data_IF_919932647969
#
_entry.id   IF_919932647969
#
_cell.length_a   1.000
_cell.length_b   1.000
_cell.length_c   1.000
_cell.angle_alpha   90.00
_cell.angle_beta   90.00
_cell.angle_gamma   90.00
#
_symmetry.space_group_name_H-M   'P 1'
#
loop_
_entity.id
_entity.type
_entity.pdbx_description
1 polymer ?
#
# COMPACT_ATOMS: atom_id res chain seq x y z
N UNK A 1 -9.90 -5.06 8.78
CA UNK A 1 -8.74 -5.77 7.84
C UNK A 1 -7.66 -6.25 8.99
N UNK A 2 -6.74 -7.27 8.94
CA UNK A 2 -5.89 -7.65 9.31
C UNK A 2 -4.63 -7.88 8.76
N UNK A 3 -3.75 -7.32 8.96
CA UNK A 3 -2.37 -7.18 7.92
C UNK A 3 -1.18 -8.29 8.44
N UNK A 4 -1.23 -9.40 8.23
CA UNK A 4 0.37 -10.34 8.40
C UNK A 4 1.38 -10.11 8.16
N UNK A 5 2.88 -10.59 8.55
CA UNK A 5 3.63 -10.21 8.53
C UNK A 5 4.13 -11.59 8.00
N UNK A 6 4.94 -11.32 6.48
CA UNK A 6 5.82 -12.69 6.36
C UNK A 6 6.93 -12.82 7.57
N UNK A 7 7.56 -13.84 7.06
CA UNK A 7 8.87 -14.00 7.56
C UNK A 7 10.29 -13.45 7.78
N UNK A 8 10.17 -12.25 6.44
CA UNK A 8 11.57 -11.14 6.61
C UNK A 8 10.74 -9.78 7.20
N UNK A 9 9.55 -9.99 8.05
CA UNK A 9 8.85 -8.96 8.63
C UNK A 9 8.28 -7.80 7.74
N UNK A 10 8.21 -8.46 6.75
CA UNK A 10 7.15 -7.82 5.35
C UNK A 10 5.75 -7.76 5.98
N UNK A 11 4.97 -6.22 5.27
CA UNK A 11 3.70 -6.32 5.42
C UNK A 11 3.16 -7.72 4.60
N UNK A 12 2.10 -8.09 4.50
CA UNK A 12 1.54 -9.28 3.42
C UNK A 12 0.21 -8.89 4.10
N UNK A 13 -0.41 -8.52 2.45
CA UNK A 13 -2.00 -7.69 2.29
C UNK A 13 -2.42 -8.94 1.37
N UNK A 14 -3.43 -9.13 1.93
CA UNK A 14 -4.62 -10.34 0.72
C UNK A 14 -5.17 -9.51 -0.26
N UNK A 15 -4.47 -9.85 -1.44
CA UNK A 15 -4.81 -9.29 -2.54
C UNK A 15 -5.87 -9.33 -2.92
N UNK A 16 -7.35 -10.02 -2.58
CA UNK A 16 -8.54 -10.09 -3.09
C UNK A 16 -8.93 -8.82 -2.49
N UNK A 17 -8.88 -8.62 -1.38
CA UNK A 17 -9.48 -7.81 -0.30
C UNK A 17 -9.05 -6.30 -0.65
N UNK A 18 -7.97 -6.24 -1.22
CA UNK A 18 -7.17 -4.65 -1.80
C UNK A 18 -7.85 -4.68 -3.09
N UNK A 19 -7.90 -6.10 -4.18
CA UNK A 19 -8.60 -5.55 -5.29
C UNK A 19 -10.37 -5.13 -5.28
N UNK A 20 -10.72 -5.91 -4.13
CA UNK A 20 -12.27 -5.07 -3.65
C UNK A 20 -12.19 -3.74 -3.76
N UNK A 21 -11.35 -2.77 -2.81
CA UNK A 21 -11.29 -1.43 -2.39
C UNK A 21 -10.86 -0.68 -3.84
N UNK A 22 -10.03 -1.29 -4.74
CA UNK A 22 -9.80 -0.17 -5.74
C UNK A 22 -10.81 -0.88 -7.37
N UNK A 23 -11.92 -1.63 -6.90
CA UNK A 23 -12.41 -1.91 -7.69
C UNK A 23 -12.48 -2.81 -8.91
N UNK A 24 -11.34 -3.50 -8.43
CA UNK A 24 -10.47 -4.59 -9.86
C UNK A 24 -10.87 -5.46 -9.40
N UNK A 25 -10.78 -6.64 -10.17
CA UNK A 25 -10.85 -8.30 -10.14
C UNK A 25 -9.35 -8.73 -9.38
N UNK A 26 -9.28 -9.85 -9.10
CA UNK A 26 -8.00 -10.42 -8.15
C UNK A 26 -7.51 -10.34 -9.42
N UNK A 27 -7.23 -11.12 -10.74
CA UNK A 27 -6.67 -11.37 -11.79
C UNK A 27 -6.13 -9.94 -12.33
N UNK A 28 -6.55 -9.05 -12.19
CA UNK A 28 -6.42 -7.51 -13.01
C UNK A 28 -5.53 -7.07 -11.64
N UNK A 29 -4.94 -7.03 -10.44
CA UNK A 29 -4.59 -6.63 -9.43
C UNK A 29 -3.37 -7.16 -9.68
N UNK A 30 -3.70 -8.59 -9.21
CA UNK A 30 -2.53 -9.11 -9.89
C UNK A 30 -1.57 -9.37 -10.96
N UNK A 31 -2.02 -9.15 -12.31
CA UNK A 31 -1.89 -8.60 -13.42
C UNK A 31 -0.63 -7.39 -13.09
N UNK A 32 -1.51 -6.08 -12.57
CA UNK A 32 -1.04 -5.18 -12.13
C UNK A 32 0.15 -5.42 -11.49
N UNK A 33 0.26 -5.90 -10.17
CA UNK A 33 1.25 -6.34 -9.38
C UNK A 33 2.49 -6.66 -9.83
N UNK A 34 2.31 -8.09 -11.20
CA UNK A 34 3.39 -8.60 -11.83
C UNK A 34 4.27 -7.51 -12.67
N UNK A 35 3.00 -6.59 -13.26
CA UNK A 35 3.86 -5.39 -14.20
C UNK A 35 4.46 -3.91 -13.59
N UNK A 36 4.70 -4.38 -12.06
CA UNK A 36 5.08 -3.35 -11.21
C UNK A 36 4.33 -1.92 -11.43
N UNK A 37 2.98 -1.54 -11.99
CA UNK A 37 2.44 -0.58 -11.86
C UNK A 37 1.70 -0.52 -10.57
N UNK A 38 1.82 -1.57 -9.47
CA UNK A 38 1.40 -0.67 -8.24
C UNK A 38 2.61 -0.69 -7.30
N UNK A 39 2.45 0.68 -6.86
CA UNK A 39 3.87 1.21 -5.74
C UNK A 39 3.03 0.98 -4.48
N UNK A 40 4.37 0.20 -3.57
CA UNK A 40 3.82 0.40 -2.00
C UNK A 40 5.14 1.22 -1.34
N UNK A 41 4.68 1.37 -0.30
CA UNK A 41 5.39 2.44 0.84
C UNK A 41 4.74 2.17 2.63
N UNK A 42 5.73 1.53 3.21
CA UNK A 42 5.38 1.89 4.79
C UNK A 42 6.10 2.80 5.08
N UNK A 43 4.93 2.96 6.24
CA UNK A 43 5.73 4.42 7.09
C UNK A 43 6.34 3.75 8.34
N UNK A 44 6.46 3.95 9.51
CA UNK A 44 6.97 3.99 11.11
C UNK A 44 6.89 4.76 11.35
N UNK A 45 5.14 4.79 12.63
CA UNK A 45 5.50 6.52 13.25
C UNK A 45 6.32 6.52 14.56
N UNK A 46 6.29 7.78 14.28
CA UNK A 46 7.61 7.99 15.76
C UNK A 46 7.34 8.88 16.74
N UNK A 47 7.68 9.17 17.63
CA UNK A 47 7.35 10.25 18.94
C UNK A 47 5.89 9.90 19.10
N UNK A 48 4.92 11.44 19.11
CA UNK A 48 3.82 10.76 19.45
C UNK A 48 3.08 9.87 18.56
N UNK A 49 3.02 9.30 17.24
CA UNK A 49 2.77 8.27 16.35
C UNK A 49 3.31 6.77 16.47
N UNK A 50 4.03 7.01 17.50
CA UNK A 50 5.01 5.70 18.12
C UNK A 50 4.34 4.41 17.86
N UNK A 51 4.69 3.59 17.31
CA UNK A 51 3.73 1.86 16.96
C UNK A 51 2.60 2.10 16.11
N UNK A 52 2.56 3.10 15.77
CA UNK A 52 1.55 3.95 14.32
C UNK A 52 2.18 3.00 13.06
N UNK A 53 1.59 2.49 12.33
CA UNK A 53 2.38 1.97 11.39
C UNK A 53 0.99 2.78 9.48
N UNK A 54 1.83 3.28 8.91
CA UNK A 54 1.00 3.83 7.59
C UNK A 54 1.38 3.00 6.62
N UNK A 55 0.83 2.11 5.64
CA UNK A 55 0.68 1.23 4.98
C UNK A 55 -0.23 2.38 3.36
N UNK A 56 0.76 2.95 2.37
CA UNK A 56 0.39 3.59 1.18
C UNK A 56 0.31 2.35 0.07
N UNK A 57 -0.57 1.95 -0.55
CA UNK A 57 -0.72 2.00 -1.96
C UNK A 57 -1.66 2.06 -3.73
N UNK A 58 -0.28 2.57 -4.42
CA UNK A 58 -0.56 3.35 -5.43
C UNK A 58 -0.96 2.64 -6.65
N UNK A 59 -1.92 2.21 -7.05
CA UNK A 59 -2.32 1.79 -8.68
C UNK A 59 -2.86 3.45 -9.63
N UNK A 60 -2.18 3.69 -10.34
CA UNK A 60 -2.01 5.19 -11.27
C UNK A 60 -2.51 6.24 -10.49
N UNK A 61 -3.82 6.55 -10.70
CA UNK A 61 -3.78 7.91 -9.76
C UNK A 61 -4.85 7.45 -8.52
N UNK A 62 -4.85 6.04 -8.08
CA UNK A 62 -5.69 6.08 -7.12
C UNK A 62 -4.57 5.30 -5.85
N UNK A 63 -4.79 6.36 -4.41
CA UNK A 63 -4.12 5.92 -3.26
C UNK A 63 -4.88 5.32 -2.49
N UNK A 64 -5.01 4.04 -2.01
CA UNK A 64 -5.15 3.39 -0.81
C UNK A 64 -4.35 3.71 0.29
N UNK A 65 -4.78 4.35 1.54
CA UNK A 65 -4.12 4.55 2.64
C UNK A 65 -4.19 3.80 4.17
N UNK A 66 -3.74 3.03 4.38
CA UNK A 66 -4.47 2.69 6.00
C UNK A 66 -3.06 2.72 7.14
N UNK A 67 -3.98 3.05 7.88
CA UNK A 67 -3.34 3.48 9.43
C UNK A 67 -2.77 1.89 10.58
N UNK A 68 -2.32 0.88 10.87
CA UNK A 68 -1.71 -0.01 11.70
C UNK A 68 -1.61 0.20 12.87
N UNK A 69 -2.54 -0.34 14.13
CA UNK A 69 -1.82 -0.30 15.36
C UNK A 69 -0.25 -1.14 15.11
N UNK A 70 -0.26 -1.70 16.92
CA UNK A 70 0.91 -2.19 17.06
C UNK A 70 0.41 -3.54 16.90
N UNK A 71 -0.69 -4.09 16.73
CA UNK A 71 -1.11 -5.44 16.51
C UNK A 71 -1.28 -5.65 15.21
N UNK A 72 -0.87 -4.80 14.15
CA UNK A 72 -1.21 -4.78 12.45
C UNK A 72 -2.28 -5.03 12.01
N UNK A 73 -3.47 -4.62 12.97
CA UNK A 73 -4.96 -4.44 12.96
C UNK A 73 -5.18 -2.81 11.89
N UNK A 74 -6.01 -2.71 10.88
CA UNK A 74 -6.03 -1.34 10.39
C UNK A 74 -7.07 -0.71 11.42
N UNK A 75 -6.25 0.67 11.88
CA UNK A 75 -7.53 1.29 12.74
C UNK A 75 -8.03 2.20 11.98
N UNK A 76 -7.72 2.74 10.49
CA UNK A 76 -8.09 3.51 9.90
C UNK A 76 -7.92 3.63 8.45
N UNK A 77 -8.49 3.77 7.43
CA UNK A 77 -8.18 3.25 6.13
C UNK A 77 -9.43 4.58 5.20
N UNK A 78 -8.20 4.75 4.35
CA UNK A 78 -8.59 5.89 2.85
C UNK A 78 -8.72 5.33 1.84
N UNK A 79 -9.50 5.92 1.16
CA UNK A 79 -8.86 6.00 -0.28
C UNK A 79 -8.93 7.51 -1.12
N UNK A 80 -7.91 8.01 -1.55
CA UNK A 80 -7.52 9.00 -2.05
C UNK A 80 -6.99 8.69 -3.50
N UNK A 81 -7.69 10.34 -4.80
CA UNK A 81 -7.12 9.95 -5.88
C UNK A 81 -5.66 11.04 -5.89
N UNK A 82 -5.08 10.79 -6.42
CA UNK A 82 -3.86 11.70 -7.09
C UNK A 82 -4.59 12.90 -7.98
N UNK A 83 -4.17 13.99 -8.00
CA UNK A 83 -4.95 15.00 -8.10
C UNK A 83 -3.77 15.09 -9.71
N UNK A 84 -4.11 15.69 -11.09
CA UNK A 84 -2.81 15.38 -12.12
C UNK A 84 -2.39 17.31 -11.63
N UNK A 85 -1.62 16.86 -10.26
CA UNK A 85 -0.04 17.35 -9.87
C UNK A 85 1.04 17.06 -9.73
N UNK A 86 2.07 16.91 -9.95
CA UNK A 86 2.93 16.77 -9.84
C UNK A 86 3.44 15.22 -9.61
N UNK A 87 3.16 14.39 -10.89
CA UNK A 87 3.34 12.60 -10.84
C UNK A 87 5.24 12.93 -11.16
N UNK A 88 5.85 13.05 -9.74
CA UNK A 88 7.44 12.57 -9.56
C UNK A 88 7.27 11.35 -10.17
N UNK A 89 7.62 11.01 -11.22
CA UNK A 89 8.54 9.89 -12.05
C UNK A 89 9.69 9.11 -11.07
N UNK A 90 9.12 8.43 -10.04
CA UNK A 90 10.09 7.84 -9.60
C UNK A 90 10.82 7.16 -10.25
N UNK A 91 11.93 7.21 -11.01
CA UNK A 91 13.19 6.73 -11.41
C UNK A 91 13.34 5.25 -10.90
N UNK A 92 13.24 4.37 -11.47
CA UNK A 92 13.70 2.60 -11.59
C UNK A 92 15.36 3.30 -11.26
N UNK A 93 15.93 3.02 -10.24
CA UNK A 93 16.83 2.74 -10.37
C UNK A 93 17.66 1.56 -10.49
N UNK A 94 17.96 1.41 -11.40
CA UNK A 94 18.60 -0.22 -12.24
C UNK A 94 19.98 -0.32 -10.98
N UNK A 95 19.93 -1.45 -10.46
CA UNK A 95 21.09 -1.67 -9.61
C UNK A 95 21.84 -2.45 -10.69
N UNK A 96 22.55 -1.61 -11.40
CA UNK A 96 23.48 -2.81 -12.47
C UNK A 96 25.01 -3.09 -10.95
#
# INVERSE_FOLDING_TARGET
>A
MQITRDDNGDFVLNPAELSSRFGLSGAEFKRKLQMGLVASTVEIGEGADAGLRRLSLRIGNRIWRAILDKSNTVISEEMTFARAGTMKRTSRRNLA
#
